data_IF_782303903586
#
_entry.id   IF_782303903586
#
_cell.length_a   1.000
_cell.length_b   1.000
_cell.length_c   1.000
_cell.angle_alpha   90.00
_cell.angle_beta   90.00
_cell.angle_gamma   90.00
#
_symmetry.space_group_name_H-M   'P 1'
#
loop_
_entity.id
_entity.type
_entity.pdbx_description
1 polymer ?
#
# COMPACT_ATOMS: atom_id res chain seq x y z
N UNK A 1 -49.45 -49.61 46.08
CA UNK A 1 -49.99 -48.51 44.49
C UNK A 1 -48.63 -48.87 43.74
N UNK A 2 -49.37 -49.74 42.78
CA UNK A 2 -49.22 -49.24 41.62
C UNK A 2 -50.05 -49.60 40.83
N UNK A 3 -50.06 -49.78 39.29
CA UNK A 3 -48.93 -48.68 38.41
C UNK A 3 -50.02 -48.13 37.45
N UNK A 4 -49.79 -46.93 36.02
CA UNK A 4 -49.92 -47.15 34.84
C UNK A 4 -49.17 -45.92 34.22
N UNK A 5 -48.42 -46.98 33.42
CA UNK A 5 -47.33 -46.47 32.22
C UNK A 5 -48.34 -45.65 31.20
N UNK A 6 -47.99 -44.83 30.46
CA UNK A 6 -48.61 -44.57 28.93
C UNK A 6 -47.24 -44.05 28.14
N UNK A 7 -47.85 -44.71 26.92
CA UNK A 7 -46.95 -44.85 25.79
C UNK A 7 -47.00 -43.86 24.84
N UNK A 8 -46.33 -42.36 24.30
CA UNK A 8 -46.25 -41.46 23.34
C UNK A 8 -45.24 -41.29 22.45
N UNK A 9 -45.80 -42.12 21.00
CA UNK A 9 -44.94 -42.34 20.01
C UNK A 9 -44.10 -41.61 19.42
N UNK A 10 -42.91 -41.46 19.22
CA UNK A 10 -42.12 -40.56 18.12
C UNK A 10 -43.15 -40.69 16.79
N UNK A 11 -43.30 -39.87 16.15
CA UNK A 11 -44.05 -39.98 14.92
C UNK A 11 -42.44 -38.85 13.87
N UNK A 12 -42.26 -39.61 12.96
CA UNK A 12 -40.88 -38.95 12.12
C UNK A 12 -41.99 -39.35 10.92
N UNK A 13 -42.35 -38.53 10.32
CA UNK A 13 -42.53 -38.38 8.82
C UNK A 13 -41.49 -37.44 7.95
N UNK A 14 -41.05 -38.41 6.85
CA UNK A 14 -39.57 -38.10 6.38
C UNK A 14 -40.49 -37.40 4.93
N UNK A 15 -40.36 -36.17 4.60
CA UNK A 15 -40.11 -35.75 3.35
C UNK A 15 -39.35 -35.76 2.65
N UNK A 16 -39.15 -37.16 1.41
CA UNK A 16 -38.28 -37.67 0.52
C UNK A 16 -38.14 -36.56 -0.89
N UNK A 17 -37.39 -35.53 -0.96
CA UNK A 17 -37.43 -35.01 -2.30
C UNK A 17 -36.25 -35.52 -2.90
N UNK A 18 -36.23 -36.42 -4.16
CA UNK A 18 -35.66 -37.05 -4.92
C UNK A 18 -35.07 -36.43 -5.74
N UNK A 19 -33.79 -36.66 -5.53
CA UNK A 19 -32.26 -36.32 -6.52
C UNK A 19 -32.07 -37.27 -7.28
N UNK A 20 -32.53 -37.18 -8.77
CA UNK A 20 -32.08 -38.02 -10.07
C UNK A 20 -30.71 -38.11 -10.09
N UNK A 21 -29.57 -39.03 -9.59
CA UNK A 21 -28.44 -39.27 -9.88
C UNK A 21 -28.12 -39.93 -10.88
N UNK A 22 -27.51 -38.72 -11.91
CA UNK A 22 -26.58 -39.42 -13.25
C UNK A 22 -25.59 -39.37 -13.05
N UNK A 23 -25.53 -41.07 -13.05
CA UNK A 23 -24.05 -41.80 -13.01
C UNK A 23 -23.45 -41.99 -14.39
N UNK A 24 -22.04 -41.22 -14.52
CA UNK A 24 -21.41 -41.00 -15.82
C UNK A 24 -20.54 -41.64 -15.43
N UNK A 25 -20.44 -43.14 -16.39
CA UNK A 25 -19.40 -43.82 -16.24
C UNK A 25 -17.99 -43.74 -16.78
N UNK A 26 -16.69 -44.23 -16.59
CA UNK A 26 -15.73 -43.40 -16.95
C UNK A 26 -15.22 -43.91 -18.49
N UNK A 27 -14.58 -43.01 -19.17
CA UNK A 27 -13.95 -43.21 -20.84
C UNK A 27 -12.92 -44.64 -20.77
N UNK A 28 -13.23 -44.88 -21.41
CA UNK A 28 -11.97 -45.78 -22.25
C UNK A 28 -11.26 -44.97 -23.29
N UNK A 29 -10.28 -46.00 -23.62
CA UNK A 29 -9.10 -45.17 -24.72
C UNK A 29 -9.66 -45.51 -26.22
N UNK A 30 -8.92 -45.06 -27.15
CA UNK A 30 -9.08 -45.52 -28.22
C UNK A 30 -10.23 -44.99 -29.09
N UNK A 31 -9.94 -43.66 -30.21
CA UNK A 31 -9.35 -43.77 -31.65
C UNK A 31 -9.16 -42.44 -31.73
N UNK A 32 -8.31 -41.89 -32.61
CA UNK A 32 -7.91 -40.81 -33.41
C UNK A 32 -7.32 -41.24 -34.35
N UNK A 33 -8.14 -41.37 -35.37
CA UNK A 33 -7.59 -41.39 -36.69
C UNK A 33 -8.85 -41.40 -37.48
N UNK A 34 -9.84 -40.97 -38.98
CA UNK A 34 -8.99 -40.02 -39.84
C UNK A 34 -9.68 -39.29 -40.01
N UNK A 35 -9.60 -37.86 -41.21
CA UNK A 35 -10.42 -37.63 -41.96
C UNK A 35 -9.47 -36.57 -42.54
N UNK A 36 -8.79 -36.83 -43.55
CA UNK A 36 -8.08 -35.83 -44.57
C UNK A 36 -8.66 -36.37 -45.83
N UNK A 37 -9.84 -35.30 -46.42
CA UNK A 37 -9.46 -35.95 -48.32
C UNK A 37 -9.30 -34.65 -49.15
N UNK A 38 -8.13 -34.64 -49.70
CA UNK A 38 -7.71 -33.77 -51.10
C UNK A 38 -8.33 -32.87 -51.71
N UNK A 39 -7.86 -32.10 -52.43
CA UNK A 39 -7.99 -31.50 -53.41
C UNK A 39 -6.63 -31.16 -54.15
N UNK A 40 -5.83 -31.56 -54.97
CA UNK A 40 -4.95 -31.18 -55.84
C UNK A 40 -5.38 -30.06 -56.82
N UNK A 41 -4.83 -28.85 -57.68
CA UNK A 41 -4.74 -28.23 -58.50
C UNK A 41 -3.46 -27.61 -59.01
N UNK A 42 -3.27 -27.93 -59.94
CA UNK A 42 -1.54 -27.71 -60.90
C UNK A 42 -1.26 -26.52 -61.26
N UNK A 43 -0.24 -26.03 -61.31
CA UNK A 43 0.84 -25.37 -61.92
C UNK A 43 0.57 -24.24 -63.24
N UNK A 44 1.61 -23.36 -63.68
CA UNK A 44 1.95 -22.22 -64.68
C UNK A 44 1.25 -21.17 -65.03
N UNK A 45 2.06 -20.14 -65.08
CA UNK A 45 2.11 -19.01 -66.01
C UNK A 45 1.90 -18.05 -66.14
N UNK A 46 2.91 -16.85 -66.04
CA UNK A 46 3.07 -15.68 -66.93
C UNK A 46 1.82 -14.52 -66.92
N UNK A 47 1.98 -13.11 -66.11
CA UNK A 47 2.06 -12.15 -67.01
C UNK A 47 1.82 -10.36 -66.19
N UNK A 48 3.21 -10.11 -65.38
CA UNK A 48 3.20 -8.25 -65.22
C UNK A 48 2.59 -7.55 -66.54
N UNK A 49 1.93 -6.68 -65.57
CA UNK A 49 2.20 -5.21 -65.89
C UNK A 49 2.12 -3.85 -64.73
N UNK A 50 3.54 -3.58 -64.27
CA UNK A 50 3.87 -2.06 -64.51
C UNK A 50 3.22 -1.24 -63.51
N UNK A 51 3.21 -0.15 -62.82
CA UNK A 51 3.15 1.10 -61.98
C UNK A 51 1.77 0.85 -61.01
N UNK A 52 1.76 1.63 -59.60
CA UNK A 52 2.54 2.89 -58.96
C UNK A 52 3.54 2.99 -58.29
N UNK A 53 4.39 3.67 -57.77
CA UNK A 53 5.21 3.99 -56.23
C UNK A 53 3.85 5.16 -55.85
N UNK A 54 3.59 4.53 -54.80
CA UNK A 54 3.24 5.13 -53.85
C UNK A 54 4.43 5.96 -52.72
N UNK A 55 5.42 6.55 -52.71
CA UNK A 55 6.20 7.77 -52.06
C UNK A 55 4.95 8.15 -51.37
N UNK A 56 5.02 7.66 -49.94
CA UNK A 56 3.94 8.64 -48.93
C UNK A 56 4.97 9.41 -48.55
N UNK A 57 4.83 10.65 -48.66
CA UNK A 57 5.60 11.69 -48.53
C UNK A 57 5.69 11.54 -46.96
N UNK A 58 7.02 12.16 -46.42
CA UNK A 58 7.70 12.00 -45.01
C UNK A 58 6.33 13.14 -44.25
N UNK A 59 5.43 12.82 -43.38
CA UNK A 59 4.72 13.01 -42.53
C UNK A 59 5.65 13.68 -41.03
N UNK A 60 6.64 14.58 -41.36
CA UNK A 60 7.12 15.33 -40.64
C UNK A 60 6.36 15.60 -39.56
N UNK A 61 5.76 14.93 -38.96
CA UNK A 61 4.79 14.97 -37.63
C UNK A 61 5.79 16.17 -36.82
N UNK A 62 5.05 17.82 -36.42
CA UNK A 62 5.55 18.51 -35.56
C UNK A 62 5.68 17.77 -34.55
N UNK A 63 6.59 17.10 -33.87
CA UNK A 63 7.46 16.77 -32.66
C UNK A 63 7.35 18.56 -32.20
N UNK A 64 6.48 18.49 -31.57
CA UNK A 64 6.06 19.93 -30.95
C UNK A 64 6.67 19.27 -29.66
N UNK A 65 7.91 19.37 -29.24
CA UNK A 65 9.28 19.06 -28.30
C UNK A 65 8.89 20.38 -26.78
N UNK A 66 7.56 19.85 -26.29
CA UNK A 66 6.99 20.05 -24.71
C UNK A 66 8.31 18.96 -24.01
N UNK A 67 8.95 19.21 -23.84
CA UNK A 67 10.04 18.35 -22.78
C UNK A 67 9.38 18.19 -21.53
N UNK A 68 9.04 16.70 -21.49
CA UNK A 68 8.04 16.65 -20.15
C UNK A 68 8.91 17.42 -18.81
N UNK A 69 7.97 17.88 -18.32
CA UNK A 69 8.04 18.87 -16.91
C UNK A 69 9.10 18.06 -16.12
N UNK A 70 9.97 18.22 -15.76
CA UNK A 70 10.61 17.56 -14.64
C UNK A 70 11.53 18.46 -13.83
N UNK A 71 10.79 18.51 -12.55
CA UNK A 71 11.52 19.51 -11.40
C UNK A 71 12.38 18.81 -10.49
N UNK A 72 12.94 17.41 -10.46
CA UNK A 72 13.99 16.66 -10.08
C UNK A 72 15.30 17.08 -10.06
N UNK A 73 16.13 17.05 -8.87
CA UNK A 73 17.49 17.70 -8.66
C UNK A 73 18.05 16.32 -9.12
N UNK A 74 17.97 15.13 -8.55
CA UNK A 74 18.22 14.24 -8.41
C UNK A 74 17.45 13.07 -9.03
N UNK A 75 18.15 11.82 -9.63
CA UNK A 75 17.11 10.73 -10.38
C UNK A 75 18.10 9.29 -9.75
N UNK A 76 17.72 8.41 -9.34
CA UNK A 76 17.88 6.65 -9.05
C UNK A 76 17.65 6.03 -10.42
N UNK A 77 18.61 5.59 -11.28
CA UNK A 77 18.21 4.74 -12.00
C UNK A 77 18.31 3.45 -12.21
N UNK A 78 18.66 2.80 -11.04
CA UNK A 78 19.42 1.12 -10.97
C UNK A 78 18.50 0.32 -11.22
N UNK A 79 16.91 0.43 -10.67
CA UNK A 79 15.94 -0.43 -10.45
C UNK A 79 15.74 -0.61 -12.07
N UNK A 80 15.41 -2.07 -12.35
CA UNK A 80 14.70 -2.63 -14.00
C UNK A 80 13.58 -2.83 -14.41
N UNK A 81 12.88 -2.56 -13.18
CA UNK A 81 11.10 -2.66 -12.81
C UNK A 81 10.94 -1.78 -11.60
N UNK A 82 9.73 -1.85 -11.91
CA UNK A 82 8.68 -0.80 -10.46
C UNK A 82 9.35 -0.43 -9.06
N UNK A 83 9.66 0.65 -8.77
CA UNK A 83 10.09 1.25 -7.34
C UNK A 83 8.87 0.79 -6.45
N UNK A 84 8.61 0.57 -5.60
CA UNK A 84 7.67 0.30 -5.06
C UNK A 84 7.91 0.80 -2.96
N UNK A 85 8.65 1.19 -2.85
CA UNK A 85 9.03 1.75 -1.35
C UNK A 85 10.66 2.77 -1.24
N UNK A 86 10.36 3.96 -0.61
CA UNK A 86 11.00 4.33 0.10
C UNK A 86 11.23 4.59 1.40
N UNK A 87 12.52 5.31 2.29
CA UNK A 87 13.10 6.02 3.23
C UNK A 87 14.20 6.24 3.24
N UNK A 88 14.55 7.59 3.94
CA UNK A 88 14.79 8.51 4.01
C UNK A 88 15.73 7.91 5.51
N UNK A 89 17.01 8.87 5.70
CA UNK A 89 17.51 8.39 6.80
C UNK A 89 17.56 9.53 7.74
N UNK A 90 16.76 8.93 8.88
CA UNK A 90 15.80 10.12 9.66
C UNK A 90 17.23 10.60 10.67
N UNK A 91 18.60 10.68 10.90
CA UNK A 91 19.18 11.02 11.73
C UNK A 91 20.33 11.60 10.92
N UNK A 92 20.56 11.27 9.58
CA UNK A 92 21.38 12.39 9.04
C UNK A 92 20.93 13.59 7.43
N UNK A 93 19.75 12.72 7.15
CA UNK A 93 19.23 13.02 5.90
C UNK A 93 20.10 13.29 4.78
N UNK A 94 20.90 12.23 4.57
CA UNK A 94 21.78 12.10 3.72
C UNK A 94 21.36 11.01 2.54
N UNK A 95 21.30 9.70 3.02
CA UNK A 95 20.72 8.97 2.74
C UNK A 95 19.51 8.39 2.25
N UNK A 96 19.21 7.72 1.60
CA UNK A 96 17.74 6.90 0.73
C UNK A 96 18.28 5.48 0.37
N UNK A 97 16.94 4.70 0.75
CA UNK A 97 16.72 3.19 0.69
C UNK A 97 15.58 2.97 -0.31
N UNK A 98 15.22 2.64 -1.04
CA UNK A 98 14.38 2.13 -2.19
C UNK A 98 14.30 0.72 -2.52
N UNK A 99 13.30 -0.04 -2.60
CA UNK A 99 13.22 -1.61 -2.94
C UNK A 99 12.15 -1.37 -4.33
N UNK A 100 12.46 -2.63 -5.27
CA UNK A 100 11.53 -2.42 -6.37
C UNK A 100 11.64 -3.93 -6.74
N UNK A 101 10.06 -3.70 -8.10
CA UNK A 101 9.89 -5.43 -8.76
C UNK A 101 11.06 -5.95 -8.96
N UNK A 102 12.36 -5.70 -9.13
CA UNK A 102 13.60 -6.42 -9.39
C UNK A 102 14.01 -7.18 -8.45
N UNK A 103 13.67 -7.46 -7.39
CA UNK A 103 13.84 -8.32 -6.17
C UNK A 103 15.25 -7.85 -5.88
N UNK A 104 14.86 -6.09 -5.61
CA UNK A 104 16.75 -4.83 -5.40
C UNK A 104 16.07 -4.49 -4.38
N UNK A 105 17.03 -4.13 -3.50
CA UNK A 105 16.86 -2.59 -3.16
C UNK A 105 18.11 -2.25 -2.74
N UNK A 106 18.32 -0.79 -2.92
CA UNK A 106 19.55 0.27 -3.02
C UNK A 106 19.73 1.24 -2.28
N UNK A 107 20.27 1.35 -1.19
CA UNK A 107 20.92 2.38 -0.63
C UNK A 107 21.49 3.69 -1.56
N UNK A 108 21.02 4.88 -1.40
CA UNK A 108 21.69 6.04 -1.87
C UNK A 108 22.46 7.23 -1.16
N UNK A 109 23.08 7.96 -1.79
CA UNK A 109 23.27 9.38 -1.43
C UNK A 109 22.90 10.35 -2.16
N UNK A 110 21.67 10.99 -1.54
CA UNK A 110 20.30 11.75 -1.61
C UNK A 110 20.73 12.82 -2.41
N UNK A 111 22.30 13.41 -2.11
CA UNK A 111 22.89 15.34 -2.73
C UNK A 111 23.14 14.88 -4.08
N UNK A 112 23.67 13.43 -4.68
CA UNK A 112 23.89 13.09 -6.01
C UNK A 112 23.66 12.31 -6.64
N UNK A 113 22.61 11.38 -5.99
CA UNK A 113 22.55 9.56 -6.18
C UNK A 113 23.58 8.95 -6.29
N UNK A 114 24.77 8.91 -5.49
CA UNK A 114 25.56 7.79 -5.75
C UNK A 114 25.28 6.58 -4.93
N UNK A 115 25.06 5.22 -5.59
CA UNK A 115 24.71 4.21 -4.90
C UNK A 115 26.04 4.06 -3.36
N UNK A 116 25.61 3.66 -2.66
CA UNK A 116 26.26 2.97 -1.83
C UNK A 116 26.23 1.85 -1.52
N UNK A 117 25.21 1.18 -1.66
CA UNK A 117 25.27 -0.37 -1.64
C UNK A 117 24.00 -0.78 -2.37
N UNK A 118 24.00 -2.06 -2.25
CA UNK A 118 23.16 -2.92 -2.98
C UNK A 118 22.40 -3.85 -1.98
N UNK A 119 21.77 -4.00 -1.59
CA UNK A 119 20.35 -5.27 -0.80
C UNK A 119 20.08 -6.01 -1.97
N UNK A 120 21.24 -7.09 -1.59
CA UNK A 120 20.70 -7.81 -2.74
C UNK A 120 20.62 -9.76 -1.93
N UNK A 121 19.82 -10.54 -2.79
CA UNK A 121 19.80 -12.09 -2.39
C UNK A 121 18.35 -12.33 -1.90
N UNK A 122 17.05 -11.73 -2.21
CA UNK A 122 15.56 -11.03 -1.76
C UNK A 122 15.59 -12.34 -3.19
N UNK A 123 14.26 -12.92 -3.26
CA UNK A 123 13.33 -13.84 -3.07
C UNK A 123 12.20 -13.44 -4.54
N UNK A 124 11.96 -11.98 -4.33
CA UNK A 124 10.92 -11.97 -4.47
C UNK A 124 10.86 -10.13 -4.61
N UNK A 125 9.76 -9.28 -4.82
CA UNK A 125 9.93 -8.18 -4.98
C UNK A 125 9.96 -7.56 -3.48
N UNK A 126 10.84 -6.51 -3.68
CA UNK A 126 11.76 -5.34 -1.84
C UNK A 126 10.54 -4.36 -2.06
N UNK A 127 9.12 -4.87 -1.14
CA UNK A 127 7.92 -3.87 -1.28
C UNK A 127 8.17 -3.15 0.17
N UNK A 128 9.04 -3.53 0.85
CA UNK A 128 9.36 -2.74 2.62
C UNK A 128 10.84 -2.58 2.42
N UNK A 129 11.10 -0.82 2.86
CA UNK A 129 12.21 -0.78 2.95
C UNK A 129 12.66 0.44 4.03
N UNK A 130 13.38 0.28 5.56
CA UNK A 130 13.72 1.26 6.01
C UNK A 130 14.72 1.15 6.95
N UNK A 131 15.08 2.62 7.25
CA UNK A 131 16.18 2.71 8.36
C UNK A 131 15.44 2.79 9.59
N UNK A 132 16.65 2.15 10.25
CA UNK A 132 16.28 2.47 12.15
C UNK A 132 16.81 4.06 12.23
N UNK A 133 16.10 3.63 13.88
CA UNK A 133 15.78 5.10 14.29
C UNK A 133 17.54 6.13 13.97
N UNK A 134 18.49 5.71 14.40
CA UNK A 134 19.59 6.13 14.26
C UNK A 134 20.58 5.65 13.68
N UNK A 135 19.79 5.41 11.99
CA UNK A 135 20.13 5.02 10.93
C UNK A 135 21.66 3.94 11.04
N UNK A 136 21.70 3.04 11.82
CA UNK A 136 22.72 2.18 11.99
C UNK A 136 22.31 1.01 11.11
N UNK A 137 21.18 0.64 11.06
CA UNK A 137 20.77 -0.50 10.18
C UNK A 137 19.53 0.11 8.80
N UNK A 138 19.37 -0.69 7.51
CA UNK A 138 19.05 -0.59 6.91
C UNK A 138 17.93 -2.33 6.92
N UNK A 139 16.70 -2.24 6.76
CA UNK A 139 16.06 -3.39 6.72
C UNK A 139 14.98 -3.06 5.41
N UNK A 140 15.09 -4.26 4.73
CA UNK A 140 14.77 -4.58 3.48
C UNK A 140 12.96 -5.88 3.83
N UNK A 141 12.98 -5.70 3.20
CA UNK A 141 11.54 -6.97 3.40
C UNK A 141 10.68 -7.16 1.80
N UNK A 142 10.82 -8.61 1.60
CA UNK A 142 10.10 -9.10 0.16
C UNK A 142 9.06 -9.51 -0.07
N UNK A 143 8.29 -9.88 -1.05
CA UNK A 143 6.90 -9.96 -0.89
C UNK A 143 6.71 -11.74 -0.49
N UNK A 144 7.94 -12.32 -0.44
CA UNK A 144 7.95 -14.04 -0.51
C UNK A 144 8.28 -13.90 1.44
N UNK A 145 7.93 -12.34 1.96
CA UNK A 145 8.67 -12.51 3.54
C UNK A 145 10.08 -12.71 3.92
N UNK A 146 11.20 -13.28 2.93
CA UNK A 146 12.51 -12.81 3.82
C UNK A 146 12.39 -11.36 3.63
N UNK A 147 12.69 -10.71 5.18
CA UNK A 147 13.38 -9.92 5.61
C UNK A 147 15.43 -10.05 5.61
N UNK A 148 15.75 -9.00 5.47
CA UNK A 148 17.19 -8.80 5.49
C UNK A 148 17.32 -7.13 6.18
N UNK A 149 18.65 -7.37 7.47
CA UNK A 149 18.84 -6.48 7.80
C UNK A 149 20.66 -6.16 7.44
N UNK A 150 20.69 -4.95 6.98
CA UNK A 150 21.83 -4.56 6.91
C UNK A 150 22.81 -3.39 7.79
N UNK A 151 24.06 -3.46 8.11
CA UNK A 151 24.46 -2.52 8.64
C UNK A 151 25.11 -1.68 7.78
N UNK A 152 25.03 -0.17 7.98
CA UNK A 152 25.13 0.59 7.00
C UNK A 152 26.44 1.53 6.41
N UNK A 153 27.13 1.25 7.93
CA UNK A 153 29.06 1.41 7.37
C UNK A 153 29.50 0.06 7.24
N UNK A 154 29.22 -0.72 7.48
CA UNK A 154 30.04 -2.04 6.91
C UNK A 154 29.50 -2.18 5.75
N UNK A 155 28.34 -2.04 5.11
CA UNK A 155 27.86 -2.33 3.93
C UNK A 155 27.51 -3.55 3.71
N UNK A 156 27.01 -4.79 5.01
CA UNK A 156 26.81 -5.90 4.86
C UNK A 156 25.26 -6.21 5.67
N UNK A 157 25.02 -7.43 5.26
CA UNK A 157 24.48 -8.26 5.75
C UNK A 157 24.61 -8.86 7.01
N UNK A 158 23.35 -7.99 8.61
CA UNK A 158 24.09 -8.61 9.61
C UNK A 158 22.87 -10.02 10.04
N UNK A 159 21.42 -10.02 9.69
CA UNK A 159 20.61 -10.65 9.91
C UNK A 159 19.87 -10.73 8.94
N UNK A 160 19.18 -11.76 8.85
CA UNK A 160 17.73 -12.27 7.85
C UNK A 160 16.69 -13.40 8.51
N UNK A 161 15.51 -12.99 8.39
CA UNK A 161 14.32 -14.01 8.98
C UNK A 161 13.42 -14.21 7.85
N UNK A 162 12.29 -14.98 7.65
CA UNK A 162 11.54 -16.04 6.96
C UNK A 162 10.19 -15.97 7.18
N UNK A 163 9.43 -15.16 7.17
CA UNK A 163 8.38 -14.65 8.11
C UNK A 163 6.65 -15.29 7.03
N UNK A 164 7.32 -16.12 5.65
CA UNK A 164 6.09 -15.67 4.79
C UNK A 164 5.49 -14.61 4.18
N UNK A 165 4.07 -15.10 3.18
CA UNK A 165 3.88 -13.34 2.89
C UNK A 165 3.99 -12.18 3.48
N UNK A 166 4.46 -11.30 3.67
CA UNK A 166 4.70 -9.88 4.24
C UNK A 166 3.89 -8.70 3.46
N UNK A 167 3.10 -8.53 4.77
CA UNK A 167 1.94 -7.39 4.44
C UNK A 167 2.93 -6.07 4.02
N UNK A 168 3.66 -5.65 5.77
CA UNK A 168 4.12 -4.56 5.89
C UNK A 168 5.47 -4.77 7.19
N UNK A 169 6.20 -4.01 6.48
CA UNK A 169 7.31 -3.97 8.13
C UNK A 169 7.59 -2.21 8.74
N UNK A 170 8.01 -2.42 9.98
CA UNK A 170 8.03 -0.84 10.36
C UNK A 170 9.44 -1.02 11.58
N UNK A 171 10.09 -0.48 11.60
CA UNK A 171 11.24 -0.41 12.72
C UNK A 171 10.27 0.43 14.40
N UNK A 172 11.08 0.11 15.15
CA UNK A 172 10.80 0.96 16.38
C UNK A 172 11.19 2.44 16.39
N UNK A 173 10.30 3.18 16.64
CA UNK A 173 11.02 4.62 16.42
C UNK A 173 12.40 5.54 18.16
N UNK A 174 12.93 3.96 18.72
CA UNK A 174 13.82 4.40 19.58
C UNK A 174 14.33 3.21 19.83
N UNK A 175 14.25 2.08 19.26
CA UNK A 175 15.08 0.60 19.17
C UNK A 175 15.57 0.11 17.96
N UNK A 176 16.42 -0.80 18.25
CA UNK A 176 16.40 -1.96 17.06
C UNK A 176 15.61 -3.39 17.09
N UNK A 177 14.39 -2.58 16.90
CA UNK A 177 13.41 -3.53 17.16
C UNK A 177 12.35 -3.44 15.12
N UNK A 178 12.18 -4.74 15.06
CA UNK A 178 11.53 -4.69 13.59
C UNK A 178 10.09 -5.20 14.19
N UNK A 179 8.89 -4.69 13.51
CA UNK A 179 7.42 -5.76 13.88
C UNK A 179 7.04 -5.57 11.45
N UNK A 180 6.74 -6.72 12.10
CA UNK A 180 5.68 -6.75 10.64
C UNK A 180 4.68 -7.68 10.31
N UNK A 181 3.78 -7.40 9.86
CA UNK A 181 2.53 -7.65 9.69
C UNK A 181 2.68 -9.19 8.41
N UNK A 182 1.61 -10.35 8.21
CA UNK A 182 1.69 -10.94 7.16
C UNK A 182 0.32 -11.44 7.02
N UNK A 183 0.52 -12.29 5.90
CA UNK A 183 -0.84 -12.36 5.39
C UNK A 183 -1.87 -13.42 6.08
N UNK A 184 -1.23 -14.55 6.63
CA UNK A 184 -1.89 -15.39 7.96
C UNK A 184 -2.62 -14.65 9.17
N UNK A 185 -1.96 -13.56 9.09
CA UNK A 185 -2.32 -12.72 10.19
C UNK A 185 -1.54 -12.26 11.52
N UNK A 186 -0.74 -12.99 11.59
CA UNK A 186 0.16 -12.68 12.80
C UNK A 186 1.21 -11.23 12.16
N UNK A 187 1.18 -11.06 13.31
CA UNK A 187 2.38 -10.07 13.72
C UNK A 187 3.77 -10.51 14.58
N UNK A 188 4.71 -9.88 13.97
CA UNK A 188 6.17 -10.26 14.36
C UNK A 188 6.60 -9.26 14.97
N UNK A 189 7.80 -9.48 15.66
CA UNK A 189 8.76 -8.43 16.45
C UNK A 189 10.11 -9.02 16.86
N UNK A 190 11.09 -8.50 15.74
CA UNK A 190 12.46 -9.05 16.08
C UNK A 190 13.07 -7.73 17.38
N UNK A 191 14.31 -8.06 18.07
CA UNK A 191 15.16 -7.43 18.56
C UNK A 191 16.33 -7.56 17.52
N UNK A 192 17.01 -6.44 16.76
CA UNK A 192 17.85 -7.35 15.84
C UNK A 192 19.43 -6.03 16.87
N UNK A 193 20.59 -7.42 16.26
CA UNK A 193 20.44 -8.46 15.23
C UNK A 193 20.70 -9.71 16.12
N UNK A 194 20.15 -9.76 17.47
CA UNK A 194 19.77 -10.49 18.60
C UNK A 194 19.10 -11.51 17.93
N UNK A 195 17.85 -11.60 17.15
CA UNK A 195 16.90 -12.39 16.35
C UNK A 195 15.72 -12.96 17.74
N UNK A 196 16.10 -11.87 19.10
CA UNK A 196 14.75 -12.31 19.23
C UNK A 196 13.93 -12.11 19.44
N UNK A 197 12.51 -12.73 19.32
CA UNK A 197 11.26 -13.03 18.12
C UNK A 197 10.81 -13.25 19.18
N UNK A 198 9.09 -12.38 18.82
CA UNK A 198 7.85 -12.76 19.92
C UNK A 198 6.49 -12.81 18.42
N UNK A 199 5.71 -12.93 18.60
CA UNK A 199 4.39 -13.54 17.74
C UNK A 199 3.73 -12.62 18.36
N UNK A 200 2.26 -12.33 17.53
CA UNK A 200 0.89 -11.64 18.28
C UNK A 200 -0.01 -12.31 17.23
N UNK A 201 -0.50 -13.35 18.30
CA UNK A 201 -1.61 -14.13 17.01
C UNK A 201 -2.71 -13.53 16.66
N UNK A 202 -2.99 -12.92 15.32
CA UNK A 202 -4.13 -12.20 15.05
C UNK A 202 -5.85 -13.06 14.47
N UNK A 203 -6.66 -12.60 13.83
CA UNK A 203 -7.63 -13.52 13.42
C UNK A 203 -7.46 -14.45 12.40
N UNK A 204 -6.42 -14.67 12.04
CA UNK A 204 -6.13 -15.51 10.57
C UNK A 204 -6.35 -14.91 9.27
N UNK A 205 -6.75 -14.03 9.64
CA UNK A 205 -6.86 -13.20 7.72
C UNK A 205 -6.01 -11.92 7.70
N UNK A 206 -5.12 -11.53 6.78
CA UNK A 206 -4.05 -10.52 6.34
C UNK A 206 -4.19 -9.71 7.29
N UNK A 207 -3.09 -9.33 7.79
CA UNK A 207 -2.48 -8.06 8.50
C UNK A 207 -2.14 -6.76 7.80
N UNK A 208 -2.98 -6.11 7.34
CA UNK A 208 -3.03 -5.45 6.28
C UNK A 208 -2.17 -3.96 6.54
N UNK A 209 -2.42 -3.53 7.60
CA UNK A 209 -1.56 -2.48 8.08
C UNK A 209 -0.97 -2.80 9.02
N UNK A 210 -0.29 -2.09 9.82
CA UNK A 210 0.53 -1.80 10.80
C UNK A 210 0.84 -0.24 11.25
N UNK A 211 1.09 -0.05 12.59
CA UNK A 211 1.89 1.05 13.31
C UNK A 211 2.09 0.71 14.76
N UNK A 212 3.61 0.88 15.12
CA UNK A 212 3.85 1.57 16.65
C UNK A 212 3.82 2.70 16.94
N UNK A 213 3.11 2.87 18.10
CA UNK A 213 2.48 4.13 18.61
C UNK A 213 3.64 4.91 19.32
N UNK A 214 4.02 6.19 19.16
CA UNK A 214 4.69 6.90 19.48
C UNK A 214 5.96 6.63 20.83
N UNK A 215 4.64 6.05 22.23
CA UNK A 215 5.14 5.57 23.20
C UNK A 215 5.88 4.12 23.02
N UNK A 216 6.38 3.71 21.89
CA UNK A 216 7.18 2.71 21.62
C UNK A 216 6.84 0.99 22.48
N UNK A 217 5.63 1.29 22.97
CA UNK A 217 5.08 -0.08 24.10
C UNK A 217 3.72 -0.52 23.52
N UNK A 218 3.07 0.56 22.42
CA UNK A 218 1.77 -0.77 21.79
C UNK A 218 1.67 -0.27 20.50
N UNK A 219 1.08 -1.33 19.67
CA UNK A 219 1.78 -1.10 18.28
C UNK A 219 -0.47 -1.19 18.14
N UNK A 220 -0.35 -0.68 16.42
CA UNK A 220 -1.91 -0.90 16.23
C UNK A 220 -1.90 -2.13 15.01
N UNK A 221 -2.92 -2.88 14.55
CA UNK A 221 -2.80 -3.88 13.19
C UNK A 221 -4.21 -3.72 12.85
N UNK A 222 -4.19 -3.59 11.45
CA UNK A 222 -5.38 -3.72 10.87
C UNK A 222 -5.63 -4.82 9.93
N UNK A 223 -6.57 -5.42 9.92
CA UNK A 223 -6.70 -7.19 9.48
C UNK A 223 -8.25 -6.66 8.08
N UNK A 224 -7.82 -7.80 7.12
CA UNK A 224 -8.74 -7.98 6.02
C UNK A 224 -10.35 -7.77 6.42
N UNK A 225 -10.45 -8.48 7.51
CA UNK A 225 -11.41 -8.62 8.08
C UNK A 225 -12.51 -7.08 8.21
N UNK A 226 -11.77 -6.35 8.03
CA UNK A 226 -12.18 -5.21 9.04
C UNK A 226 -11.69 -4.82 10.59
N UNK A 227 -11.48 -5.84 11.02
CA UNK A 227 -10.66 -5.77 12.46
C UNK A 227 -9.89 -4.62 12.54
N UNK A 228 -9.35 -3.91 13.82
CA UNK A 228 -8.22 -3.51 14.50
C UNK A 228 -7.98 -4.10 15.36
N UNK A 229 -6.97 -4.66 15.84
CA UNK A 229 -6.56 -4.63 17.36
C UNK A 229 -5.53 -3.58 17.99
N UNK A 230 -5.75 -2.85 18.53
CA UNK A 230 -4.48 -2.63 19.99
C UNK A 230 -3.64 -3.32 20.62
N UNK A 231 -2.39 -3.58 19.93
CA UNK A 231 -0.98 -4.71 21.08
C UNK A 231 -0.57 -3.78 22.08
N UNK A 232 -0.73 -4.68 23.33
CA UNK A 232 0.48 -4.23 24.34
C UNK A 232 1.58 -5.15 23.95
N UNK A 233 3.01 -3.75 22.90
CA UNK A 233 4.25 -5.27 22.79
C UNK A 233 5.23 -6.09 23.93
N UNK A 234 4.83 -5.15 24.95
CA UNK A 234 5.79 -6.16 26.22
C UNK A 234 5.12 -7.18 26.43
N UNK A 235 3.93 -7.74 26.21
CA UNK A 235 3.46 -8.27 27.03
C UNK A 235 3.08 -9.29 26.56
N UNK A 236 2.67 -9.16 24.71
CA UNK A 236 2.18 -9.83 23.45
C UNK A 236 0.39 -10.12 23.63
N UNK A 237 0.14 -9.37 24.59
CA UNK A 237 -1.31 -9.32 25.06
C UNK A 237 -2.09 -7.73 23.98
N UNK A 238 -3.68 -8.56 23.70
CA UNK A 238 -4.42 -7.64 22.70
C UNK A 238 -4.82 -6.88 24.07
N UNK A 239 -4.92 -5.45 23.65
CA UNK A 239 -5.31 -3.97 24.80
C UNK A 239 -6.74 -4.33 24.32
N UNK A 240 -7.00 -3.76 23.24
CA UNK A 240 -8.55 -3.89 22.34
C UNK A 240 -8.34 -4.41 20.93
N UNK A 241 -9.52 -4.79 21.13
CA UNK A 241 -10.13 -5.43 19.45
C UNK A 241 -11.46 -4.51 18.79
N UNK A 242 -11.15 -3.95 17.74
CA UNK A 242 -12.50 -3.33 17.18
C UNK A 242 -13.15 -4.39 15.90
N UNK A 243 -14.29 -4.62 15.84
CA UNK A 243 -14.68 -5.27 15.16
C UNK A 243 -16.58 -5.19 15.02
N UNK A 244 -16.84 -5.97 13.94
CA UNK A 244 -17.95 -5.73 13.69
C UNK A 244 -18.60 -4.44 13.21
N UNK A 245 -19.99 -3.51 14.74
CA UNK A 245 -20.32 -2.66 14.33
C UNK A 245 -19.02 -1.36 14.61
N UNK A 246 -18.10 -1.54 15.73
CA UNK A 246 -16.96 -1.09 16.16
C UNK A 246 -16.09 -0.93 15.04
N UNK A 247 -15.65 -1.72 14.21
CA UNK A 247 -15.04 -2.07 13.35
C UNK A 247 -15.21 -1.68 11.82
N UNK A 248 -14.41 -1.92 10.84
CA UNK A 248 -14.57 -1.57 9.26
C UNK A 248 -15.53 -2.68 9.22
N UNK A 249 -15.96 -2.51 7.71
CA UNK A 249 -16.87 -3.72 7.17
C UNK A 249 -16.35 -4.01 5.85
N UNK A 250 -15.02 -3.51 5.53
CA UNK A 250 -14.21 -4.51 4.25
C UNK A 250 -12.92 -3.95 4.70
N UNK A 251 -11.76 -4.46 3.85
CA UNK A 251 -10.47 -4.49 4.65
C UNK A 251 -10.04 -2.79 5.16
N UNK A 252 -9.26 -3.05 6.04
CA UNK A 252 -8.68 -1.75 6.28
C UNK A 252 -7.50 -1.91 5.50
N UNK A 253 -7.06 -0.63 5.34
CA UNK A 253 -5.82 -0.04 4.17
C UNK A 253 -4.61 0.72 4.99
N UNK A 254 -4.81 1.37 5.47
CA UNK A 254 -4.24 2.25 6.29
C UNK A 254 -4.38 2.76 7.73
N UNK A 255 -3.47 2.89 8.54
CA UNK A 255 -3.42 3.73 10.03
C UNK A 255 -2.53 4.88 9.94
N UNK A 256 -3.32 5.69 11.24
CA UNK A 256 -2.41 6.57 11.32
C UNK A 256 -2.28 6.89 13.60
N UNK A 257 -1.01 7.73 13.58
CA UNK A 257 -1.47 7.93 14.99
C UNK A 257 -1.16 9.42 15.11
N UNK A 258 -1.56 9.71 16.00
CA UNK A 258 -1.05 11.05 16.34
C UNK A 258 0.11 11.35 17.37
N UNK A 259 0.64 12.44 18.13
CA UNK A 259 2.16 12.58 18.07
C UNK A 259 2.15 12.25 19.52
N UNK A 260 1.26 12.16 20.37
CA UNK A 260 1.10 11.42 21.67
C UNK A 260 0.59 10.50 21.76
N UNK A 261 0.51 9.94 20.40
CA UNK A 261 -0.35 8.24 20.73
C UNK A 261 -1.20 7.98 21.39
N UNK A 262 -2.27 9.32 21.60
CA UNK A 262 -3.64 9.03 22.28
C UNK A 262 -4.68 8.75 21.73
N UNK A 263 -4.58 9.12 20.16
CA UNK A 263 -5.47 9.05 19.21
C UNK A 263 -4.76 7.94 18.09
N UNK A 264 -5.92 7.23 17.12
CA UNK A 264 -5.46 6.29 16.10
C UNK A 264 -6.58 6.32 14.98
N UNK A 265 -5.99 7.06 13.96
CA UNK A 265 -7.18 6.67 12.98
C UNK A 265 -7.29 5.31 12.06
N UNK A 266 -8.06 4.41 11.41
CA UNK A 266 -7.99 4.01 10.30
C UNK A 266 -8.54 4.21 9.32
N UNK A 267 -8.23 3.62 8.27
CA UNK A 267 -9.01 3.69 7.12
C UNK A 267 -9.38 2.13 6.28
N UNK A 268 -10.39 1.83 5.23
CA UNK A 268 -10.73 0.74 4.52
C UNK A 268 -11.36 1.30 3.44
N UNK A 269 -11.12 0.45 2.47
CA UNK A 269 -12.38 -0.32 1.21
C UNK A 269 -13.55 0.22 1.81
N UNK A 270 -14.05 0.33 2.50
CA UNK A 270 -15.24 0.82 3.01
C UNK A 270 -15.59 2.57 3.23
N UNK A 271 -14.56 2.96 2.41
CA UNK A 271 -14.59 4.32 2.45
C UNK A 271 -14.93 5.33 3.53
N UNK A 272 -14.52 4.87 4.49
CA UNK A 272 -14.38 5.56 6.00
C UNK A 272 -13.42 5.73 6.47
N UNK A 273 -12.98 6.31 7.24
CA UNK A 273 -12.08 6.57 8.15
C UNK A 273 -12.70 6.60 9.91
N UNK A 274 -12.16 5.88 10.29
CA UNK A 274 -12.87 5.98 11.88
C UNK A 274 -11.32 6.58 12.62
N UNK A 275 -11.58 7.45 13.58
CA UNK A 275 -10.99 7.80 14.81
C UNK A 275 -10.91 6.88 16.11
N UNK A 276 -9.74 6.80 16.54
CA UNK A 276 -10.39 5.94 18.05
C UNK A 276 -8.99 6.72 19.09
N UNK A 277 -9.58 6.01 20.46
CA UNK A 277 -9.09 6.44 21.36
C UNK A 277 -8.21 5.67 21.70
N UNK A 278 -6.92 5.14 21.96
CA UNK A 278 -6.21 4.23 21.57
C UNK A 278 -5.83 3.83 23.08
N UNK A 279 -6.22 4.51 24.51
CA UNK A 279 -6.35 3.90 25.79
C UNK A 279 -7.77 3.11 26.15
N UNK A 280 -8.37 3.37 25.31
CA UNK A 280 -9.83 3.10 25.91
C UNK A 280 -10.64 2.25 24.32
N UNK A 281 -9.58 2.34 23.70
CA UNK A 281 -10.41 1.68 21.84
C UNK A 281 -12.03 2.16 21.70
N UNK A 282 -12.47 2.92 22.01
CA UNK A 282 -13.72 3.67 21.87
C UNK A 282 -13.36 4.67 20.58
N UNK A 283 -14.12 4.34 19.52
CA UNK A 283 -14.75 5.47 18.40
C UNK A 283 -14.92 6.93 19.16
N UNK A 284 -14.14 7.43 18.47
CA UNK A 284 -14.41 8.78 18.63
C UNK A 284 -15.31 9.54 17.93
N UNK A 285 -14.79 9.39 16.65
CA UNK A 285 -15.42 9.48 15.24
C UNK A 285 -15.45 8.65 14.20
N UNK A 286 -16.77 9.03 13.11
CA UNK A 286 -16.52 8.36 11.75
C UNK A 286 -16.66 9.46 11.11
N UNK A 287 -15.44 9.36 10.20
CA UNK A 287 -15.52 10.05 9.03
C UNK A 287 -15.85 9.55 8.08
N UNK A 288 -17.06 10.03 6.96
CA UNK A 288 -17.54 9.48 5.44
C UNK A 288 -17.55 10.43 5.15
N UNK A 289 -17.38 10.03 3.67
CA UNK A 289 -17.03 10.96 2.27
C UNK A 289 -18.06 10.09 1.51
N UNK A 290 -19.03 11.27 0.91
CA UNK A 290 -20.26 10.79 0.30
C UNK A 290 -19.53 10.75 -1.12
N UNK A 291 -19.59 10.07 -1.76
CA UNK A 291 -18.91 9.19 -2.50
C UNK A 291 -20.32 10.25 -3.98
N UNK A 292 -19.57 11.15 -5.27
CA UNK A 292 -19.68 11.62 -5.87
C UNK A 292 -20.47 10.58 -6.94
N UNK A 293 -20.39 9.65 -7.46
CA UNK A 293 -20.72 8.62 -8.14
C UNK A 293 -22.21 8.06 -7.26
N UNK A 294 -23.26 7.89 -7.39
CA UNK A 294 -23.96 6.94 -7.18
C UNK A 294 -23.64 5.71 -7.88
N UNK A 295 -24.21 4.61 -6.65
CA UNK A 295 -24.11 3.67 -6.69
C UNK A 295 -25.45 3.11 -7.81
N UNK A 296 -25.41 3.08 -9.17
CA UNK A 296 -26.21 2.69 -10.33
C UNK A 296 -26.68 1.23 -9.81
N UNK A 297 -27.59 0.42 -10.36
CA UNK A 297 -27.76 -0.49 -10.21
C UNK A 297 -26.87 -1.54 -11.06
N UNK A 298 -26.26 -2.57 -10.44
CA UNK A 298 -25.42 -3.10 -11.11
C UNK A 298 -25.89 -3.85 -12.60
N UNK A 299 -25.00 -3.69 -13.52
CA UNK A 299 -25.24 -3.91 -14.90
C UNK A 299 -23.70 -4.55 -14.78
N UNK A 300 -23.51 -6.03 -15.36
CA UNK A 300 -22.50 -7.09 -15.33
C UNK A 300 -21.34 -6.81 -16.13
N UNK A 301 -21.18 -5.27 -16.55
CA UNK A 301 -20.09 -5.04 -17.53
C UNK A 301 -19.27 -3.61 -16.68
N UNK A 302 -19.48 -2.94 -15.85
CA UNK A 302 -18.97 -2.16 -15.46
C UNK A 302 -18.39 -1.86 -14.13
N UNK A 303 -17.13 -2.48 -13.61
CA UNK A 303 -16.73 -1.48 -12.28
C UNK A 303 -16.78 -0.24 -11.95
N UNK A 304 -18.11 -0.16 -11.33
CA UNK A 304 -18.25 1.00 -10.96
C UNK A 304 -16.83 1.27 -9.80
N UNK A 305 -16.23 1.96 -9.96
CA UNK A 305 -14.81 2.57 -9.62
C UNK A 305 -15.40 3.28 -8.36
N UNK A 306 -14.62 1.63 -7.10
CA UNK A 306 -15.07 1.52 -5.95
C UNK A 306 -13.76 2.51 -5.26
N UNK A 307 -14.29 3.95 -4.87
CA UNK A 307 -13.63 4.38 -4.00
C UNK A 307 -12.66 4.09 -2.61
N UNK A 308 -11.81 4.13 -2.25
CA UNK A 308 -11.43 3.69 -0.65
C UNK A 308 -10.29 4.82 0.03
N UNK A 309 -10.48 4.75 1.04
CA UNK A 309 -9.49 5.47 1.63
C UNK A 309 -8.01 5.17 1.88
N UNK A 310 -6.83 5.65 1.25
CA UNK A 310 -5.49 5.44 0.66
C UNK A 310 -4.48 5.88 1.87
N UNK A 311 -4.75 7.04 2.63
CA UNK A 311 -3.87 7.41 3.63
C UNK A 311 -4.56 8.36 4.28
N UNK A 312 -3.43 8.82 5.44
CA UNK A 312 -4.44 9.15 6.77
C UNK A 312 -3.35 9.88 7.24
N UNK A 313 -3.16 10.75 7.90
CA UNK A 313 -2.62 11.88 8.95
C UNK A 313 -2.98 12.48 10.30
N UNK A 314 -2.13 13.02 10.94
CA UNK A 314 -2.74 13.84 12.12
C UNK A 314 -1.63 15.32 11.46
N UNK A 315 -2.29 16.38 11.70
CA UNK A 315 -1.64 17.59 11.55
C UNK A 315 -1.00 17.53 13.29
N UNK A 316 0.34 18.53 13.63
CA UNK A 316 1.13 18.41 14.63
C UNK A 316 0.80 19.87 15.21
N UNK A 317 0.36 20.41 14.58
CA UNK A 317 0.36 21.88 14.96
C UNK A 317 -1.04 22.31 15.48
N UNK A 318 -2.04 21.97 14.78
CA UNK A 318 -3.37 22.03 14.74
C UNK A 318 -4.42 20.70 15.26
N UNK A 319 -5.64 21.23 15.54
CA UNK A 319 -6.40 20.28 16.25
C UNK A 319 -7.01 19.37 14.38
N UNK A 320 -6.07 19.04 13.80
CA UNK A 320 -6.65 18.98 12.34
C UNK A 320 -6.29 17.39 12.00
N UNK A 321 -6.56 17.01 10.77
CA UNK A 321 -6.47 15.28 10.38
C UNK A 321 -7.45 15.84 9.15
N UNK A 322 -6.15 14.56 7.82
CA UNK A 322 -6.30 14.60 6.15
C UNK A 322 -6.63 12.95 6.19
N UNK A 323 -7.40 13.08 5.31
CA UNK A 323 -8.05 11.25 4.31
C UNK A 323 -7.34 11.82 3.34
N UNK A 324 -6.94 11.30 2.62
CA UNK A 324 -6.70 10.69 1.18
C UNK A 324 -7.17 9.53 0.69
N UNK A 325 -8.03 9.63 -0.45
CA UNK A 325 -8.95 8.78 -0.87
C UNK A 325 -8.33 8.58 -2.41
N UNK A 326 -8.96 7.53 -3.14
CA UNK A 326 -8.68 6.76 -4.31
C UNK A 326 -8.98 7.27 -5.53
N UNK A 327 -10.51 8.11 -5.09
CA UNK A 327 -10.66 9.06 -6.29
C UNK A 327 -10.32 10.24 -6.52
N UNK A 328 -9.36 10.67 -5.40
CA UNK A 328 -8.60 11.90 -5.76
C UNK A 328 -8.70 12.85 -4.45
N UNK A 329 -9.81 12.40 -3.34
CA UNK A 329 -10.18 13.29 -2.99
C UNK A 329 -9.19 13.31 -1.67
N UNK A 330 -8.63 14.88 -1.56
CA UNK A 330 -8.17 14.90 -0.38
C UNK A 330 -9.07 15.84 0.51
N UNK A 331 -9.53 14.98 1.58
CA UNK A 331 -10.51 15.02 3.18
C UNK A 331 -9.57 16.01 4.11
N UNK A 332 -9.87 17.45 4.41
CA UNK A 332 -9.32 17.60 5.66
C UNK A 332 -10.09 18.08 6.82
N UNK A 333 -10.00 17.05 7.96
CA UNK A 333 -11.07 17.85 9.24
C UNK A 333 -10.73 18.38 10.55
N UNK A 334 -11.63 18.93 10.75
CA UNK A 334 -11.09 19.59 12.31
C UNK A 334 -11.71 18.85 13.20
N UNK A 335 -10.74 17.89 14.13
CA UNK A 335 -10.95 17.45 15.24
C UNK A 335 -11.23 17.81 16.52
N UNK A 336 -11.78 18.96 16.55
CA UNK A 336 -12.44 19.46 17.81
C UNK A 336 -13.97 19.93 17.56
N UNK A 337 -14.21 20.26 15.95
CA UNK A 337 -15.61 20.09 15.82
C UNK A 337 -16.09 18.74 15.10
N UNK A 338 -15.68 18.13 15.03
CA UNK A 338 -15.32 16.50 13.78
C UNK A 338 -16.35 16.99 12.60
N UNK A 339 -15.93 18.34 11.77
CA UNK A 339 -16.60 18.71 10.74
C UNK A 339 -14.97 18.44 9.73
N UNK A 340 -15.81 18.37 8.08
CA UNK A 340 -15.02 18.48 6.99
C UNK A 340 -14.72 20.09 7.22
N UNK A 341 -13.25 20.26 6.81
CA UNK A 341 -13.00 21.82 6.52
C UNK A 341 -13.28 22.34 5.68
N UNK A 342 -12.49 21.11 4.65
CA UNK A 342 -11.79 21.18 2.91
C UNK A 342 -11.44 19.90 2.23
N UNK A 343 -12.61 20.21 1.13
CA UNK A 343 -12.16 19.43 0.21
C UNK A 343 -11.61 19.75 -0.92
N UNK A 344 -10.12 19.32 -0.90
CA UNK A 344 -9.54 19.15 -2.26
C UNK A 344 -9.08 18.24 -3.40
N UNK A 345 -9.15 18.28 -4.51
CA UNK A 345 -9.26 17.47 -5.19
C UNK A 345 -8.03 17.42 -6.79
N UNK A 346 -7.61 15.98 -6.31
CA UNK A 346 -6.63 15.74 -7.09
C UNK A 346 -6.67 15.12 -8.59
N UNK A 347 -6.59 15.18 -9.80
CA UNK A 347 -6.60 14.44 -11.05
C UNK A 347 -6.75 13.22 -10.80
N UNK A 348 -5.76 12.01 -10.23
CA UNK A 348 -5.81 10.83 -9.73
C UNK A 348 -5.81 10.83 -8.70
N UNK A 349 -5.96 9.42 -8.26
CA UNK A 349 -6.06 8.66 -6.58
C UNK A 349 -4.57 9.34 -5.81
N UNK A 350 -5.11 9.47 -4.40
CA UNK A 350 -4.13 9.54 -3.51
C UNK A 350 -3.31 8.38 -3.17
N UNK A 351 -2.02 8.42 -3.55
CA UNK A 351 -1.27 6.64 -3.17
C UNK A 351 -1.14 7.48 -0.92
N UNK A 352 -0.36 8.43 -0.92
CA UNK A 352 0.09 8.65 0.59
C UNK A 352 0.02 10.33 0.72
N UNK A 353 -0.24 10.44 2.23
CA UNK A 353 0.01 11.36 1.93
C UNK A 353 0.68 12.02 3.76
N UNK A 354 1.87 12.88 3.55
CA UNK A 354 2.43 12.96 5.08
C UNK A 354 2.24 14.51 5.12
N UNK A 355 2.24 14.53 6.65
CA UNK A 355 2.00 16.31 7.50
C UNK A 355 3.51 16.91 7.56
N UNK A 356 3.85 17.92 7.33
CA UNK A 356 4.62 18.80 7.65
C UNK A 356 4.97 18.93 9.14
N UNK A 357 6.23 18.61 10.06
CA UNK A 357 5.97 18.69 11.67
C UNK A 357 6.13 20.02 12.05
N UNK A 358 6.33 21.38 11.62
CA UNK A 358 6.35 21.99 12.37
C UNK A 358 4.96 23.07 11.49
N UNK A 359 4.04 22.64 10.86
CA UNK A 359 3.06 23.75 9.72
C UNK A 359 2.59 22.55 9.46
N UNK A 360 0.95 23.55 9.19
CA UNK A 360 -0.06 22.63 8.79
C UNK A 360 0.04 22.72 7.24
N UNK A 361 1.11 21.96 6.49
CA UNK A 361 1.04 21.46 5.21
C UNK A 361 0.85 20.17 5.47
N UNK A 362 0.05 19.62 4.34
CA UNK A 362 0.49 18.18 4.30
C UNK A 362 0.94 17.90 2.16
N UNK A 363 1.81 17.07 2.58
CA UNK A 363 2.30 17.11 1.20
C UNK A 363 1.33 15.67 0.96
N UNK A 364 0.74 15.53 -0.32
CA UNK A 364 0.60 14.14 -1.05
C UNK A 364 1.13 14.12 -2.59
N UNK A 365 1.17 12.53 -2.68
CA UNK A 365 1.64 12.07 -3.91
C UNK A 365 0.39 11.03 -4.48
N UNK A 366 0.58 11.29 -5.55
CA UNK A 366 -0.23 10.68 -6.30
C UNK A 366 -0.08 9.60 -7.53
N UNK A 367 -1.32 8.80 -8.42
CA UNK A 367 -1.46 7.93 -9.49
C UNK A 367 -1.04 8.82 -10.45
N UNK A 368 -1.17 9.93 -10.53
CA UNK A 368 -0.74 11.06 -11.88
C UNK A 368 0.43 11.41 -11.80
N UNK A 369 1.27 10.52 -11.18
CA UNK A 369 3.29 10.94 -11.10
C UNK A 369 3.32 12.88 -10.16
N UNK A 370 2.77 13.39 -9.92
CA UNK A 370 2.97 14.46 -9.01
C UNK A 370 2.46 14.56 -7.69
N UNK A 371 4.02 15.25 -6.82
CA UNK A 371 3.53 15.37 -5.74
C UNK A 371 3.23 17.11 -5.62
N UNK A 372 2.15 16.89 -4.43
CA UNK A 372 1.46 18.55 -3.69
C UNK A 372 1.60 18.41 -2.59
N UNK A 373 1.98 20.04 -2.59
CA UNK A 373 1.54 20.59 -1.09
C UNK A 373 0.54 21.42 -0.88
N UNK A 374 0.45 21.36 -0.06
CA UNK A 374 -1.60 22.00 0.21
C UNK A 374 -1.91 22.46 1.76
N UNK A 375 -1.71 24.16 2.04
CA UNK A 375 -1.89 25.03 3.76
C UNK A 375 -3.80 24.17 3.79
N UNK A 376 -3.31 23.13 4.52
CA UNK A 376 -4.81 22.68 5.17
C UNK A 376 -5.25 23.74 6.09
N UNK A 377 -5.06 24.81 6.60
CA UNK A 377 -5.55 25.92 6.89
C UNK A 377 -7.06 26.33 5.87
N UNK A 378 -5.90 26.50 4.45
CA UNK A 378 -7.35 27.22 3.35
C UNK A 378 -7.79 26.28 2.92
N UNK A 379 -7.11 24.90 2.15
CA UNK A 379 -7.46 23.91 1.32
C UNK A 379 -6.92 24.45 -0.01
N UNK A 380 -6.09 24.82 0.04
CA UNK A 380 -5.03 25.65 -1.27
C UNK A 380 -3.69 24.92 -1.60
N UNK A 381 -3.73 24.48 -2.57
CA UNK A 381 -2.63 24.14 -3.09
C UNK A 381 -1.44 25.04 -3.32
N UNK A 382 -0.25 24.62 -2.80
CA UNK A 382 1.11 26.00 -2.59
C UNK A 382 1.56 25.76 -3.51
N UNK A 383 2.06 24.25 -3.93
CA UNK A 383 3.14 24.10 -5.11
C UNK A 383 2.65 22.55 -5.51
N UNK A 384 3.00 22.22 -6.99
CA UNK A 384 2.84 20.95 -7.68
C UNK A 384 4.09 20.54 -8.17
N UNK A 385 4.72 19.32 -8.03
CA UNK A 385 6.31 18.38 -8.65
C UNK A 385 6.11 17.90 -9.43
N UNK A 386 6.64 17.54 -10.86
CA UNK A 386 6.41 16.68 -11.99
C UNK A 386 7.96 16.05 -12.22
N UNK A 387 7.62 15.50 -12.97
CA UNK A 387 8.88 14.73 -13.53
C UNK A 387 8.88 13.01 -13.57
N UNK A 388 7.99 11.74 -13.01
CA UNK A 388 7.68 10.83 -13.48
C UNK A 388 6.70 10.88 -14.73
N UNK A 389 7.29 9.88 -15.47
CA UNK A 389 6.34 9.51 -16.30
C UNK A 389 5.02 8.60 -16.60
N UNK A 390 5.03 7.87 -14.76
CA UNK A 390 4.26 6.95 -14.54
C UNK A 390 3.88 7.43 -13.14
N UNK A 391 2.85 6.51 -12.39
CA UNK A 391 2.38 6.31 -11.38
C UNK A 391 3.38 6.61 -9.57
N UNK A 392 3.32 7.42 -8.87
CA UNK A 392 3.94 7.32 -7.82
C UNK A 392 3.37 6.61 -6.90
N UNK A 393 4.56 5.17 -6.23
CA UNK A 393 3.92 4.31 -5.64
C UNK A 393 4.32 4.45 -4.06
N UNK A 394 5.26 5.24 -3.85
CA UNK A 394 5.62 5.58 -2.24
C UNK A 394 6.19 7.43 -2.54
N UNK A 395 6.23 7.75 -1.42
CA UNK A 395 7.32 8.92 -0.98
C UNK A 395 7.34 9.07 0.84
N UNK A 396 9.01 9.78 0.81
CA UNK A 396 9.37 10.14 2.01
C UNK A 396 9.85 11.77 2.37
N UNK A 397 9.16 12.65 2.93
CA UNK A 397 9.94 13.83 3.29
C UNK A 397 11.07 13.81 4.36
N UNK A 398 11.61 14.33 4.17
CA UNK A 398 12.45 14.67 5.37
C UNK A 398 12.46 15.35 6.38
N UNK A 399 12.80 15.63 7.33
CA UNK A 399 12.97 16.29 8.43
C UNK A 399 12.15 17.40 8.85
N UNK A 400 13.66 18.55 7.55
CA UNK A 400 13.53 19.75 7.51
C UNK A 400 12.25 20.18 6.80
N UNK A 401 11.64 19.23 6.59
CA UNK A 401 10.87 19.22 4.62
C UNK A 401 11.35 19.83 3.64
N UNK A 402 12.67 19.96 3.48
CA UNK A 402 13.44 20.66 2.51
C UNK A 402 13.27 19.52 1.17
N UNK A 403 13.52 18.19 1.19
CA UNK A 403 13.58 17.37 0.39
C UNK A 403 12.37 16.35 0.02
N UNK A 404 12.02 15.94 -1.01
CA UNK A 404 10.78 14.74 -0.71
C UNK A 404 11.71 13.72 -1.97
N UNK A 405 11.38 12.63 -1.36
CA UNK A 405 12.02 10.92 -2.71
C UNK A 405 11.03 10.53 -2.39
N UNK A 406 10.71 10.34 -4.00
CA UNK A 406 9.84 9.42 -4.95
C UNK A 406 9.67 8.08 -5.48
N UNK A 407 8.93 7.75 -5.38
CA UNK A 407 9.56 5.96 -6.06
C UNK A 407 8.15 5.72 -7.48
N UNK A 408 8.70 5.46 -8.49
CA UNK A 408 7.32 5.31 -9.63
C UNK A 408 7.29 4.25 -9.97
N UNK A 409 6.58 3.63 -10.76
CA UNK A 409 6.21 2.28 -11.50
C UNK A 409 6.75 2.70 -12.77
N UNK A 410 7.71 3.96 -13.19
CA UNK A 410 8.69 4.43 -14.59
C UNK A 410 10.18 3.96 -14.30
N UNK A 411 10.29 3.16 -12.90
CA UNK A 411 11.63 2.66 -12.32
C UNK A 411 12.65 3.83 -12.13
N UNK A 412 11.93 4.38 -11.74
CA UNK A 412 12.99 5.29 -10.98
C UNK A 412 12.46 5.70 -9.44
N UNK A 413 13.67 6.58 -8.72
CA UNK A 413 13.70 7.11 -7.49
C UNK A 413 13.73 8.77 -8.10
N UNK A 414 12.86 9.79 -7.43
CA UNK A 414 13.21 11.15 -7.72
C UNK A 414 13.46 11.79 -6.59
N UNK A 415 14.26 13.20 -6.44
CA UNK A 415 14.63 13.93 -5.12
C UNK A 415 14.08 15.01 -5.86
N UNK A 416 13.41 15.81 -5.28
CA UNK A 416 12.55 16.79 -5.17
C UNK A 416 13.07 17.79 -3.69
N UNK A 417 13.76 19.27 -4.23
CA UNK A 417 14.07 20.24 -3.81
C UNK A 417 12.77 21.31 -3.35
N UNK A 418 12.37 20.86 -1.97
CA UNK A 418 10.63 21.35 -2.10
C UNK A 418 10.95 22.85 -0.63
N UNK A 419 11.96 23.41 -1.09
CA UNK A 419 12.38 24.75 0.26
C UNK A 419 11.31 25.70 -0.50
N UNK A 420 11.12 26.22 0.55
CA UNK A 420 10.47 27.77 0.15
C UNK A 420 11.34 28.70 0.30
N UNK A 421 10.95 29.46 -0.67
CA UNK A 421 11.44 30.87 -0.76
C UNK A 421 11.48 31.77 0.33
N UNK A 422 10.56 31.73 1.15
CA UNK A 422 10.32 32.56 2.33
C UNK A 422 10.35 31.90 3.55
N UNK A 423 11.45 30.69 3.79
CA UNK A 423 11.96 31.03 5.75
C UNK A 423 13.45 30.68 5.26
#
# INVERSE_FOLDING_TARGET
MEPAEGPGALDLHGDEEIIEVVELGPPGPDDLAEEMEDVDFEDEGAEEPDAEAWESEDDEGVDDGMEAQDDSEVTFSLHSASVFCVSLDPKTNTLAVTGGEDDKAFVWRVSDGELLFECSGHKDSVTCAGFSHDSVFVATGDMSGLIKVWRVDAKEEVWSFEVGDLEWMEWHPQAHVLLAGTADGNTWMWKIPSGDCKTFQGPACPATCGRILPDGKRAVVGYEDGTMRIWDLKHGTSLHVLKGQDGHQDPLTCVASNQDGSLIMTGSVDCHAKLVNSATGKVVCVFKMESVTPKAPISESEEAESNSVESLGFCNVMPLAAVGYLDGTLAIYDLSTQSLRHKCQHESGIVQLLWEESSAVVYTCSLDGAVRLWDARSGKMISEYRGHSAEILDFAVNKDASIVVTTSGDHQAKVFCVQRPDR
#
